data_IF_919613119491
#
_entry.id   IF_919613119491
#
_cell.length_a   1.000
_cell.length_b   1.000
_cell.length_c   1.000
_cell.angle_alpha   90.00
_cell.angle_beta   90.00
_cell.angle_gamma   90.00
#
_symmetry.space_group_name_H-M   'P 1'
#
loop_
_entity.id
_entity.type
_entity.pdbx_description
1 polymer ?
#
# COMPACT_ATOMS: atom_id res chain seq x y z
N UNK A 1 -3.31 23.33 -7.96
CA UNK A 1 -1.75 22.56 -7.36
C UNK A 1 -2.24 21.14 -7.30
N UNK A 2 -3.94 20.71 -6.65
CA UNK A 2 -4.09 19.25 -6.05
C UNK A 2 -5.19 18.97 -7.02
N UNK A 3 -5.30 19.01 -8.11
CA UNK A 3 -6.37 18.41 -9.32
C UNK A 3 -5.95 17.07 -9.74
N UNK A 4 -4.36 16.60 -9.54
CA UNK A 4 -4.05 15.61 -9.55
C UNK A 4 -4.64 14.28 -8.75
N UNK A 5 -4.80 15.19 -7.48
CA UNK A 5 -5.48 14.27 -6.52
C UNK A 5 -6.96 14.31 -6.19
N UNK A 6 -7.46 14.87 -7.24
CA UNK A 6 -9.00 14.87 -6.50
C UNK A 6 -9.57 13.63 -7.42
N UNK A 7 -10.20 13.34 -6.55
CA UNK A 7 -11.42 11.82 -6.63
C UNK A 7 -12.11 12.10 -7.72
N UNK A 8 -12.68 10.71 -8.11
CA UNK A 8 -13.62 10.44 -9.20
C UNK A 8 -14.66 10.42 -8.78
N UNK A 9 -15.23 9.77 -7.85
CA UNK A 9 -16.04 10.00 -6.98
C UNK A 9 -16.97 11.04 -6.43
N UNK A 10 -17.82 11.69 -7.80
CA UNK A 10 -18.53 13.13 -7.34
C UNK A 10 -19.95 12.93 -6.80
N UNK A 11 -20.15 13.15 -6.06
CA UNK A 11 -21.74 12.69 -5.19
C UNK A 11 -22.18 11.54 -4.44
N UNK A 12 -23.16 11.26 -4.60
CA UNK A 12 -23.94 9.70 -3.65
C UNK A 12 -23.59 8.42 -4.61
N UNK A 13 -23.07 7.84 -3.90
CA UNK A 13 -22.77 6.56 -4.93
C UNK A 13 -23.39 5.23 -3.46
N UNK A 14 -24.68 4.64 -4.24
CA UNK A 14 -25.60 3.76 -3.56
C UNK A 14 -24.97 2.77 -2.99
N UNK A 15 -23.63 2.29 -3.58
CA UNK A 15 -22.63 1.21 -3.22
C UNK A 15 -22.45 0.82 -1.21
N UNK A 16 -22.51 2.06 -1.00
CA UNK A 16 -21.41 2.07 0.46
C UNK A 16 -22.77 1.99 1.21
N UNK A 17 -24.21 1.45 0.72
CA UNK A 17 -25.13 1.24 1.78
C UNK A 17 -25.39 -0.19 1.40
N UNK A 18 -25.17 -0.99 0.55
CA UNK A 18 -24.68 -2.34 0.31
C UNK A 18 -23.37 -2.79 1.36
N UNK A 19 -22.52 -2.46 0.57
CA UNK A 19 -20.89 -2.65 1.46
C UNK A 19 -21.17 -2.29 2.54
N UNK A 20 -21.71 -1.16 3.57
CA UNK A 20 -21.74 -0.48 4.68
C UNK A 20 -20.08 0.07 4.62
N UNK A 21 -19.96 0.74 3.48
CA UNK A 21 -18.57 1.24 3.91
C UNK A 21 -19.25 2.76 3.75
N UNK A 22 -17.83 3.45 5.00
CA UNK A 22 -18.47 4.89 5.04
C UNK A 22 -17.69 5.45 4.05
N UNK A 23 -18.52 6.98 3.53
CA UNK A 23 -18.09 7.41 2.45
C UNK A 23 -16.54 7.77 2.14
N UNK A 24 -15.78 8.51 3.15
CA UNK A 24 -14.51 8.56 3.58
C UNK A 24 -13.86 7.36 2.94
N UNK A 25 -14.36 5.99 3.91
CA UNK A 25 -13.30 4.99 2.84
C UNK A 25 -13.62 4.33 1.90
N UNK A 26 -14.79 4.57 1.26
CA UNK A 26 -14.91 4.86 -0.41
C UNK A 26 -14.02 5.32 -0.86
N UNK A 27 -13.82 6.57 -0.48
CA UNK A 27 -12.87 7.12 -1.36
C UNK A 27 -11.39 7.32 -1.36
N UNK A 28 -11.02 6.66 -0.40
CA UNK A 28 -9.60 6.18 0.17
C UNK A 28 -9.22 4.55 -0.33
N UNK A 29 -10.11 3.78 -0.37
CA UNK A 29 -10.37 2.64 -1.36
C UNK A 29 -10.29 2.97 -2.82
N UNK A 30 -11.01 3.59 -3.45
CA UNK A 30 -10.52 4.16 -5.09
C UNK A 30 -8.94 4.40 -5.07
N UNK A 31 -9.07 6.10 -4.17
CA UNK A 31 -7.44 6.01 -4.46
C UNK A 31 -6.39 4.75 -4.05
N UNK A 32 -6.43 4.15 -2.78
CA UNK A 32 -5.59 3.12 -2.91
C UNK A 32 -5.72 1.47 -4.00
N UNK A 33 -6.76 1.76 -4.45
CA UNK A 33 -6.78 0.88 -5.92
C UNK A 33 -6.12 1.32 -7.22
N UNK A 34 -6.46 2.57 -7.52
CA UNK A 34 -5.72 3.07 -8.23
C UNK A 34 -4.13 3.50 -8.23
N UNK A 35 -3.68 3.35 -7.01
CA UNK A 35 -2.06 2.91 -6.97
C UNK A 35 -1.61 1.71 -7.27
N UNK A 36 -2.49 0.77 -7.00
CA UNK A 36 -2.42 -0.75 -7.66
C UNK A 36 -2.89 -1.19 -9.01
N UNK A 37 -3.44 0.18 -9.46
CA UNK A 37 -3.45 -0.30 -11.13
C UNK A 37 -4.49 -0.97 -11.31
N UNK A 38 -5.52 -1.77 -9.88
CA UNK A 38 -6.59 -2.41 -9.87
C UNK A 38 -7.96 -1.36 -9.78
N UNK A 39 -8.32 -0.27 -9.77
CA UNK A 39 -9.27 0.57 -10.00
C UNK A 39 -10.30 -0.02 -10.55
N UNK A 40 -10.52 -1.46 -12.02
CA UNK A 40 -11.11 -1.77 -11.66
C UNK A 40 -12.10 -3.01 -10.92
N UNK A 41 -11.31 -3.20 -9.96
CA UNK A 41 -11.77 -4.21 -9.26
C UNK A 41 -12.55 -3.65 -7.92
N UNK A 42 -12.94 -2.56 -7.54
CA UNK A 42 -13.52 -1.87 -6.67
C UNK A 42 -14.56 -2.51 -6.47
N UNK A 43 -15.97 -3.03 -7.39
CA UNK A 43 -16.80 -3.57 -7.08
C UNK A 43 -16.30 -5.06 -6.28
N UNK A 44 -15.98 -6.00 -6.74
CA UNK A 44 -15.13 -7.31 -6.21
C UNK A 44 -14.44 -6.65 -4.72
N UNK A 45 -14.15 -5.50 -4.60
CA UNK A 45 -13.34 -5.16 -2.94
C UNK A 45 -14.42 -4.47 -2.43
N UNK A 46 -15.74 -3.95 -2.63
CA UNK A 46 -16.62 -3.53 -1.78
C UNK A 46 -17.97 -4.96 -1.33
N UNK A 47 -17.71 -5.93 -2.60
CA UNK A 47 -18.53 -7.22 -1.96
C UNK A 47 -18.19 -8.01 -1.09
N UNK A 48 -16.45 -7.98 -0.74
CA UNK A 48 -15.40 -9.03 -0.18
C UNK A 48 -15.83 -8.25 1.04
N UNK A 49 -15.76 -6.85 1.50
CA UNK A 49 -16.17 -6.03 2.77
C UNK A 49 -16.71 -6.55 3.93
N UNK A 50 -18.41 -7.07 3.23
CA UNK A 50 -18.99 -7.69 4.21
C UNK A 50 -18.68 -8.68 4.77
N UNK A 51 -17.74 -9.47 4.27
CA UNK A 51 -17.36 -11.11 4.09
C UNK A 51 -16.31 -10.68 5.21
N UNK A 52 -15.40 -10.61 4.79
CA UNK A 52 -14.17 -9.76 6.10
C UNK A 52 -14.70 -9.29 7.28
N UNK A 53 -15.55 -8.46 7.18
CA UNK A 53 -16.04 -7.69 8.51
C UNK A 53 -17.03 -8.99 9.09
N UNK A 54 -17.68 -10.05 8.50
CA UNK A 54 -18.06 -11.27 9.10
C UNK A 54 -17.07 -11.80 9.49
N UNK A 55 -16.42 -12.39 9.53
CA UNK A 55 -14.91 -13.20 9.55
C UNK A 55 -14.14 -12.47 11.02
N UNK A 56 -13.91 -11.15 11.23
CA UNK A 56 -13.51 -10.57 11.40
C UNK A 56 -14.79 -10.07 13.04
N UNK A 57 -15.93 -10.99 13.09
CA UNK A 57 -16.76 -10.92 14.36
C UNK A 57 -17.48 -9.18 14.21
N UNK A 58 -17.70 -8.84 13.36
CA UNK A 58 -18.58 -7.87 12.40
C UNK A 58 -18.01 -6.52 13.66
N UNK A 59 -16.76 -6.11 13.51
CA UNK A 59 -16.46 -5.08 14.16
C UNK A 59 -17.40 -3.91 13.24
N UNK A 60 -16.98 -2.75 14.33
CA UNK A 60 -17.50 -1.38 13.46
C UNK A 60 -16.50 -1.39 12.50
N UNK A 61 -17.14 -0.53 11.49
CA UNK A 61 -16.11 0.07 10.11
C UNK A 61 -15.92 1.84 10.46
N UNK A 62 -15.01 2.13 11.23
CA UNK A 62 -14.81 3.23 11.91
C UNK A 62 -13.24 3.30 12.30
N UNK A 63 -12.50 4.32 12.06
CA UNK A 63 -10.78 4.28 12.44
C UNK A 63 -10.38 3.80 13.39
N UNK A 64 -9.80 2.83 13.43
CA UNK A 64 -9.07 1.99 12.81
C UNK A 64 -9.68 0.47 11.93
N UNK A 65 -10.59 0.31 12.44
CA UNK A 65 -11.28 -0.80 12.24
C UNK A 65 -11.64 -0.93 10.05
N UNK A 66 -12.17 0.39 9.77
CA UNK A 66 -12.67 0.55 8.74
C UNK A 66 -11.45 0.08 7.54
N UNK A 67 -10.56 0.88 8.31
CA UNK A 67 -9.03 0.56 7.57
C UNK A 67 -8.55 -1.18 7.17
N UNK A 68 -8.13 -1.47 8.58
CA UNK A 68 -8.07 -3.26 8.57
C UNK A 68 -9.09 -4.23 7.52
N UNK A 69 -10.38 -3.72 7.81
CA UNK A 69 -11.04 -4.65 7.15
C UNK A 69 -11.33 -4.15 5.37
N UNK A 70 -10.57 -3.21 5.23
CA UNK A 70 -10.69 -2.60 3.45
C UNK A 70 -9.62 -3.08 2.82
N UNK A 71 -8.25 -2.87 3.70
CA UNK A 71 -7.04 -3.68 3.10
C UNK A 71 -7.11 -5.03 3.43
N UNK A 72 -7.25 -5.67 4.09
CA UNK A 72 -7.53 -7.45 4.08
C UNK A 72 -9.04 -7.69 2.45
N UNK A 73 -9.72 -7.10 2.51
CA UNK A 73 -10.90 -7.09 1.23
C UNK A 73 -9.85 -6.71 0.20
N UNK A 74 -8.61 -5.62 0.11
CA UNK A 74 -7.64 -5.84 -1.60
C UNK A 74 -7.16 -7.07 -1.30
N UNK A 75 -6.15 -7.23 -0.25
CA UNK A 75 -5.48 -8.23 -0.07
C UNK A 75 -6.30 -9.61 -0.82
N UNK A 76 -7.03 -9.88 -0.05
CA UNK A 76 -7.90 -11.14 -1.11
C UNK A 76 -8.63 -11.10 -2.09
N UNK A 77 -8.86 -10.21 -2.94
CA UNK A 77 -9.44 -10.21 -4.02
C UNK A 77 -7.99 -9.95 -5.13
N UNK A 78 -6.94 -9.01 -4.60
CA UNK A 78 -5.86 -8.93 -5.84
C UNK A 78 -5.10 -10.19 -5.56
N UNK A 79 -4.95 -10.99 -4.51
CA UNK A 79 -4.13 -12.16 -4.13
C UNK A 79 -4.68 -13.31 -4.89
N UNK A 80 -6.01 -13.10 -5.45
CA UNK A 80 -7.20 -14.15 -6.29
C UNK A 80 -7.50 -15.40 -5.13
N UNK A 81 -6.94 -15.41 -3.90
CA UNK A 81 -7.35 -16.42 -2.77
C UNK A 81 -8.02 -15.42 -1.51
N UNK A 82 -8.97 -16.05 -0.61
CA UNK A 82 -8.73 -15.27 0.59
C UNK A 82 -7.86 -15.69 1.48
N UNK A 83 -7.79 -14.66 2.52
CA UNK A 83 -6.10 -15.17 3.52
C UNK A 83 -5.49 -15.39 3.01
N UNK A 84 -5.20 -15.54 1.91
CA UNK A 84 -3.65 -16.00 1.67
C UNK A 84 -2.51 -15.01 2.22
N UNK A 85 -3.12 -13.68 2.29
CA UNK A 85 -2.17 -13.29 3.10
C UNK A 85 -3.00 -12.08 3.98
N UNK A 86 -2.30 -12.55 5.61
CA UNK A 86 -3.33 -11.68 6.49
C UNK A 86 -2.73 -10.96 7.02
N UNK A 87 -3.19 -9.39 6.80
CA UNK A 87 -2.79 -8.39 7.57
C UNK A 87 -2.35 -8.52 9.11
N UNK A 88 -1.27 -7.57 9.52
CA UNK A 88 -0.56 -7.62 10.94
C UNK A 88 -1.53 -7.56 11.68
N UNK A 89 -2.34 -6.41 11.34
CA UNK A 89 -3.80 -5.38 12.21
C UNK A 89 -4.83 -6.87 12.28
N UNK A 90 -5.41 -7.48 11.01
CA UNK A 90 -5.92 -8.70 10.88
C UNK A 90 -6.08 -9.69 11.46
N UNK A 91 -4.54 -9.58 11.72
CA UNK A 91 -4.32 -10.94 12.35
C UNK A 91 -4.19 -10.73 14.18
N UNK A 92 -4.22 -9.30 14.06
CA UNK A 92 -4.16 -8.38 15.63
C UNK A 92 -5.85 -8.71 16.47
N UNK A 93 -7.10 -8.60 15.18
CA UNK A 93 -7.69 -8.21 15.43
C UNK A 93 -8.45 -10.21 15.93
N UNK A 94 -8.11 -11.27 15.56
CA UNK A 94 -8.22 -12.45 15.25
C UNK A 94 -7.44 -12.77 16.39
N UNK A 95 -6.04 -12.52 17.29
CA UNK A 95 -5.84 -12.49 17.90
C UNK A 95 -6.57 -12.20 19.64
N UNK A 96 -7.18 -11.30 19.32
CA UNK A 96 -7.93 -10.42 20.27
C UNK A 96 -7.23 -9.04 21.09
N UNK A 97 -5.96 -8.72 20.32
CA UNK A 97 -5.52 -7.55 20.59
C UNK A 97 -5.95 -5.82 20.70
N UNK A 98 -7.43 -6.15 19.72
CA UNK A 98 -8.24 -5.45 19.63
C UNK A 98 -9.41 -4.97 20.54
N UNK A 99 -9.26 -6.07 21.86
CA UNK A 99 -10.88 -6.34 22.53
C UNK A 99 -11.27 -7.39 22.04
N UNK A 100 -12.77 -7.34 23.03
CA UNK A 100 -13.48 -7.83 22.58
C UNK A 100 -14.74 -7.54 21.11
N UNK A 101 -15.40 -8.96 20.05
CA UNK A 101 -15.81 -8.47 18.81
C UNK A 101 -17.00 -8.42 19.52
N UNK A 102 -18.12 -7.91 18.31
CA UNK A 102 -20.04 -7.96 18.71
C UNK A 102 -20.18 -9.26 18.57
N UNK A 103 -19.40 -10.17 18.04
CA UNK A 103 -19.72 -11.76 17.46
C UNK A 103 -18.68 -12.42 17.67
N UNK A 104 -18.35 -13.70 17.30
CA UNK A 104 -17.13 -14.36 17.51
C UNK A 104 -16.69 -14.30 16.02
N UNK A 105 -15.46 -14.36 16.14
CA UNK A 105 -14.68 -14.42 14.86
C UNK A 105 -14.23 -15.69 14.16
N UNK A 106 -14.20 -16.15 13.15
CA UNK A 106 -13.77 -17.29 12.00
C UNK A 106 -12.60 -17.86 12.99
N UNK A 107 -13.25 -18.88 13.20
CA UNK A 107 -12.68 -19.81 14.54
C UNK A 107 -11.40 -20.51 13.11
N UNK A 108 -11.44 -20.91 12.21
CA UNK A 108 -10.18 -21.02 11.46
C UNK A 108 -9.39 -20.32 11.44
N UNK A 109 -9.73 -19.21 11.02
CA UNK A 109 -8.89 -18.26 10.41
C UNK A 109 -7.79 -17.64 11.97
N UNK A 110 -8.80 -17.73 13.17
CA UNK A 110 -8.13 -17.52 14.78
C UNK A 110 -7.11 -18.39 15.00
N UNK A 111 -7.38 -19.88 14.58
CA UNK A 111 -6.52 -20.82 14.74
C UNK A 111 -4.97 -20.82 14.07
N UNK A 112 -5.65 -20.31 12.89
CA UNK A 112 -4.59 -20.56 12.15
C UNK A 112 -3.51 -19.28 12.40
N UNK A 113 -4.22 -18.26 13.06
CA UNK A 113 -3.08 -16.80 12.93
C UNK A 113 -2.49 -16.75 14.46
N UNK A 114 -3.37 -18.08 15.45
CA UNK A 114 -2.67 -17.75 16.86
C UNK A 114 -1.63 -19.33 16.90
N UNK A 115 -1.81 -19.81 16.07
CA UNK A 115 -0.27 -21.10 15.85
C UNK A 115 -0.44 -21.84 17.15
N UNK A 116 -1.32 -22.34 17.89
CA UNK A 116 -1.24 -22.70 19.00
C UNK A 116 -1.12 -21.91 20.20
N UNK A 117 -0.93 -20.56 20.19
CA UNK A 117 -1.21 -19.86 20.99
C UNK A 117 -2.41 -19.40 21.51
N UNK A 118 -2.71 -18.61 23.03
CA UNK A 118 -4.22 -18.18 23.25
C UNK A 118 -4.46 -17.12 22.93
N UNK A 119 -5.51 -17.11 22.73
CA UNK A 119 -5.83 -15.61 22.24
C UNK A 119 -6.56 -14.63 23.48
N UNK A 120 -5.97 -13.28 23.70
CA UNK A 120 -5.76 -12.08 24.53
C UNK A 120 -7.70 -11.86 24.73
N UNK A 121 -7.57 -12.26 26.05
CA UNK A 121 -9.37 -12.02 26.75
C UNK A 121 -9.59 -10.98 28.07
N UNK A 122 -8.50 -10.78 28.39
CA UNK A 122 -8.11 -9.46 28.84
C UNK A 122 -8.69 -8.05 28.15
N UNK A 123 -8.12 -6.90 28.52
CA UNK A 123 -8.14 -5.82 28.23
C UNK A 123 -7.15 -6.09 27.33
N UNK A 124 -6.91 -5.21 26.09
CA UNK A 124 -5.70 -5.33 25.77
C UNK A 124 -4.75 -4.06 26.48
N UNK A 125 -5.12 -3.38 26.82
CA UNK A 125 -4.12 -1.65 27.36
C UNK A 125 -3.68 -2.10 28.93
N UNK A 126 -4.15 -3.65 29.94
CA UNK A 126 -3.58 -3.90 30.47
C UNK A 126 -2.24 -5.02 30.53
N UNK A 127 -1.83 -5.06 29.32
CA UNK A 127 -0.42 -5.60 28.80
C UNK A 127 0.33 -4.55 28.17
N UNK A 128 -0.15 -3.67 28.29
CA UNK A 128 0.95 -2.39 27.89
C UNK A 128 1.67 -2.42 29.11
N UNK A 129 3.10 -2.38 28.84
CA UNK A 129 4.06 -1.64 29.99
C UNK A 129 4.24 -0.58 29.68
N UNK A 130 5.01 0.43 30.52
CA UNK A 130 5.69 2.08 30.59
C UNK A 130 6.54 2.20 30.11
N UNK A 131 7.06 2.42 28.57
CA UNK A 131 8.08 2.32 27.19
C UNK A 131 8.30 3.67 27.60
N UNK A 132 8.13 4.99 28.65
CA UNK A 132 8.86 6.44 27.96
C UNK A 132 10.58 6.10 28.33
N UNK A 133 10.81 5.51 29.56
CA UNK A 133 12.42 5.61 29.88
C UNK A 133 12.83 4.99 28.68
N UNK A 134 12.72 3.82 28.42
CA UNK A 134 13.48 2.83 27.53
C UNK A 134 13.31 3.62 26.46
N UNK A 135 12.62 4.59 25.67
CA UNK A 135 12.25 5.58 24.39
C UNK A 135 13.31 6.81 24.76
N UNK A 136 13.49 7.11 25.92
CA UNK A 136 14.23 8.70 25.68
C UNK A 136 15.83 7.94 25.99
N UNK A 137 15.87 6.73 26.39
CA UNK A 137 17.27 6.57 26.72
C UNK A 137 17.84 6.19 25.33
N UNK A 138 17.05 4.95 24.62
CA UNK A 138 17.32 4.93 23.12
C UNK A 138 17.17 6.01 22.11
N UNK A 139 16.83 7.29 22.37
CA UNK A 139 16.59 8.54 21.17
C UNK A 139 17.53 9.17 21.91
N UNK A 140 18.27 9.35 23.32
CA UNK A 140 19.64 9.85 23.59
C UNK A 140 20.76 9.35 23.06
N UNK A 141 20.76 8.23 23.15
CA UNK A 141 21.62 6.92 21.90
C UNK A 141 21.68 7.29 20.95
N UNK A 142 21.02 6.91 19.95
CA UNK A 142 20.57 7.47 18.68
C UNK A 142 21.18 8.78 18.57
N UNK A 143 20.73 9.99 19.24
CA UNK A 143 21.06 11.60 19.11
C UNK A 143 22.60 11.49 19.20
N UNK A 144 23.29 10.86 19.64
CA UNK A 144 24.78 10.71 20.68
C UNK A 144 25.14 10.22 19.21
N UNK A 145 25.15 8.80 19.09
CA UNK A 145 25.49 8.27 17.37
C UNK A 145 25.73 8.68 16.39
N UNK A 146 24.67 9.80 15.91
CA UNK A 146 24.21 10.28 14.91
C UNK A 146 25.08 12.08 15.12
N UNK A 147 25.34 12.37 16.22
CA UNK A 147 26.02 13.76 16.31
C UNK A 147 24.72 14.76 16.49
N UNK A 148 23.34 14.37 16.98
CA UNK A 148 22.17 15.05 16.78
C UNK A 148 22.39 15.74 18.01
N UNK A 149 21.98 17.32 18.19
CA UNK A 149 21.86 17.69 19.18
C UNK A 149 19.86 17.85 19.28
N UNK A 150 19.52 17.59 20.59
CA UNK A 150 18.39 17.69 21.21
C UNK A 150 17.96 18.85 21.72
N UNK A 151 16.37 19.24 21.56
CA UNK A 151 15.81 20.43 22.07
C UNK A 151 16.37 20.74 23.67
N UNK A 152 16.53 21.62 24.30
CA UNK A 152 16.36 21.81 25.81
C UNK A 152 15.29 20.77 26.79
N UNK A 153 14.37 20.82 25.83
CA UNK A 153 13.21 20.16 26.95
C UNK A 153 13.35 18.57 25.78
N UNK A 154 13.88 17.95 26.15
CA UNK A 154 14.78 16.63 25.51
C UNK A 154 13.48 15.51 25.17
N UNK A 155 12.41 15.67 26.19
CA UNK A 155 10.79 15.08 25.74
C UNK A 155 10.09 15.03 24.84
N UNK A 156 9.93 16.70 23.95
CA UNK A 156 9.36 16.83 22.72
C UNK A 156 10.06 16.16 21.81
N UNK A 157 11.64 15.77 21.94
CA UNK A 157 12.45 15.29 20.74
C UNK A 157 12.14 13.98 21.19
N UNK A 158 11.88 13.30 22.20
CA UNK A 158 11.43 11.73 22.18
C UNK A 158 10.46 11.43 21.69
N UNK A 159 9.47 12.35 22.28
CA UNK A 159 7.41 11.83 21.79
C UNK A 159 7.83 12.04 20.16
N UNK A 160 8.69 12.62 19.71
CA UNK A 160 8.45 13.20 18.02
C UNK A 160 9.12 11.96 17.41
N UNK A 161 10.11 10.99 17.63
CA UNK A 161 10.62 10.06 17.13
C UNK A 161 9.86 8.77 17.90
N UNK A 162 9.34 8.88 19.10
CA UNK A 162 8.51 7.39 19.65
C UNK A 162 7.00 7.46 18.96
N UNK A 163 6.47 8.46 18.40
CA UNK A 163 5.55 8.55 17.20
C UNK A 163 5.63 8.94 15.92
N UNK A 164 6.82 9.21 15.19
CA UNK A 164 7.44 9.11 13.68
C UNK A 164 8.71 8.42 13.84
N UNK A 165 8.72 7.06 14.44
CA UNK A 165 10.10 6.86 14.30
C UNK A 165 11.38 6.79 13.14
N UNK A 166 11.05 6.95 11.94
CA UNK A 166 11.86 7.21 10.94
C UNK A 166 12.00 8.76 10.58
N UNK A 167 10.46 9.64 10.63
CA UNK A 167 10.68 11.17 10.23
C UNK A 167 10.48 12.10 11.26
N UNK A 168 10.48 11.56 11.97
CA UNK A 168 10.95 12.12 13.99
C UNK A 168 12.56 11.78 13.43
N UNK A 169 13.17 11.16 13.61
CA UNK A 169 14.68 10.85 13.50
C UNK A 169 15.11 12.09 12.16
N UNK A 170 14.69 11.79 11.20
CA UNK A 170 14.93 12.65 9.89
C UNK A 170 15.03 13.75 10.16
N UNK A 171 13.82 14.49 10.46
CA UNK A 171 13.22 16.00 11.20
C UNK A 171 14.21 16.11 12.55
N UNK A 172 14.84 15.79 13.45
CA UNK A 172 15.91 16.03 14.34
C UNK A 172 17.30 16.44 13.82
N UNK A 173 17.78 15.14 12.61
CA UNK A 173 18.81 15.52 11.83
C UNK A 173 18.94 16.82 11.69
N UNK A 174 17.73 17.30 11.23
CA UNK A 174 17.56 18.90 9.59
C UNK A 174 16.84 20.05 10.60
N UNK A 175 16.44 19.92 11.49
CA UNK A 175 15.69 21.29 12.22
C UNK A 175 16.17 21.98 11.81
N UNK A 176 17.41 22.31 11.86
CA UNK A 176 17.91 23.62 10.99
C UNK A 176 18.25 23.73 9.51
N UNK A 177 17.82 22.95 8.62
CA UNK A 177 17.70 22.30 7.52
C UNK A 177 16.56 22.74 6.78
N UNK A 178 16.18 24.02 6.72
CA UNK A 178 14.87 23.97 5.60
C UNK A 178 14.70 22.78 4.47
N UNK A 179 15.83 23.32 3.44
CA UNK A 179 16.11 22.54 2.54
C UNK A 179 16.08 21.03 2.11
N UNK A 180 15.84 20.62 3.21
CA UNK A 180 15.66 18.30 3.80
C UNK A 180 14.72 18.59 3.45
N UNK A 181 13.84 19.95 3.93
CA UNK A 181 12.48 19.05 3.40
C UNK A 181 11.20 19.89 2.55
N UNK A 182 10.30 19.39 2.36
CA UNK A 182 9.19 19.57 1.36
C UNK A 182 9.25 21.00 0.98
N UNK A 183 9.47 21.94 -0.11
CA UNK A 183 9.30 23.19 -0.42
C UNK A 183 7.87 23.57 0.28
N UNK A 184 8.03 25.12 0.65
CA UNK A 184 6.86 25.83 0.84
C UNK A 184 5.70 25.46 -0.75
N UNK A 185 4.88 25.33 -1.03
CA UNK A 185 4.18 24.89 -1.78
C UNK A 185 3.69 26.84 -2.00
N UNK A 186 4.59 27.03 -3.35
CA UNK A 186 4.12 28.11 -4.10
C UNK A 186 2.77 28.32 -4.86
N UNK A 187 2.32 29.31 -4.77
CA UNK A 187 0.76 29.72 -6.28
C UNK A 187 1.62 29.68 -6.72
N UNK A 188 1.49 28.57 -8.19
CA UNK A 188 1.70 28.81 -9.54
C UNK A 188 0.63 29.60 -9.88
N UNK A 189 1.12 30.58 -10.18
CA UNK A 189 0.06 31.74 -11.11
C UNK A 189 -0.58 30.85 -11.93
N UNK A 190 -1.90 30.77 -12.05
CA UNK A 190 -2.48 30.02 -13.23
C UNK A 190 -2.10 30.45 -14.82
N UNK A 191 -0.85 29.84 -15.21
CA UNK A 191 -0.86 30.06 -17.06
C UNK A 191 -2.18 30.44 -17.14
N UNK A 192 -2.74 31.63 -17.45
CA UNK A 192 -3.96 31.77 -18.40
C UNK A 192 -4.01 31.01 -19.34
N UNK A 193 -5.18 30.07 -19.29
CA UNK A 193 -5.25 28.93 -19.63
C UNK A 193 -5.55 29.94 -21.46
N UNK A 194 -4.45 29.47 -21.87
CA UNK A 194 -4.47 29.58 -23.93
C UNK A 194 -5.88 29.70 -24.38
N UNK A 195 -6.64 30.37 -25.04
CA UNK A 195 -8.14 29.57 -25.57
C UNK A 195 -8.19 28.87 -25.73
N UNK A 196 -8.70 27.86 -25.37
CA UNK A 196 -9.01 26.80 -25.95
C UNK A 196 -8.68 26.47 -27.21
N UNK A 197 -7.01 26.01 -27.60
CA UNK A 197 -6.98 25.49 -29.08
C UNK A 197 -8.44 24.50 -29.19
N UNK A 198 -9.23 24.72 -30.33
CA UNK A 198 -10.41 24.02 -30.99
C UNK A 198 -10.05 22.56 -31.41
N UNK A 199 -10.52 21.55 -31.20
CA UNK A 199 -10.38 20.33 -30.80
C UNK A 199 -9.43 19.76 -31.93
N UNK A 200 -8.42 19.11 -30.88
CA UNK A 200 -7.42 18.57 -31.25
C UNK A 200 -7.91 17.06 -31.76
N UNK A 201 -7.95 16.95 -33.39
CA UNK A 201 -7.95 15.64 -34.31
C UNK A 201 -7.49 14.61 -33.28
N UNK A 202 -8.77 13.73 -32.79
CA UNK A 202 -7.92 12.37 -32.15
C UNK A 202 -7.97 11.41 -33.11
N UNK A 203 -6.98 10.58 -32.97
CA UNK A 203 -6.77 9.32 -33.59
C UNK A 203 -6.84 8.28 -32.57
N UNK A 204 -8.37 7.77 -33.02
CA UNK A 204 -8.80 6.37 -32.28
C UNK A 204 -8.40 4.78 -33.21
N UNK A 205 -8.00 3.95 -32.41
CA UNK A 205 -8.26 2.66 -32.88
C UNK A 205 -9.28 2.13 -32.52
N UNK A 206 -10.29 1.82 -33.53
CA UNK A 206 -11.57 1.31 -33.48
C UNK A 206 -11.61 -0.60 -34.19
N UNK A 207 -11.73 -1.59 -32.85
CA UNK A 207 -11.86 -3.09 -33.68
C UNK A 207 -13.58 -3.07 -34.00
N UNK A 208 -13.25 -3.93 -35.16
CA UNK A 208 -14.88 -4.10 -35.50
C UNK A 208 -15.05 -5.46 -36.27
N UNK A 209 -15.49 -6.40 -35.81
CA UNK A 209 -15.22 -7.72 -35.99
C UNK A 209 -13.79 -8.51 -35.96
N UNK A 210 -13.08 -8.10 -34.62
CA UNK A 210 -11.23 -8.56 -34.93
C UNK A 210 -10.57 -8.43 -35.72
N UNK A 211 -11.02 -7.02 -36.52
CA UNK A 211 -9.92 -6.07 -37.49
C UNK A 211 -10.08 -4.64 -36.57
N UNK A 212 -8.76 -4.29 -36.81
CA UNK A 212 -8.31 -2.85 -35.84
C UNK A 212 -8.25 -1.89 -37.18
N UNK A 213 -9.05 -0.70 -36.82
CA UNK A 213 -8.95 0.57 -37.70
C UNK A 213 -8.58 1.56 -36.80
N UNK A 214 -7.63 2.16 -37.37
CA UNK A 214 -7.08 3.43 -37.49
C UNK A 214 -7.92 4.61 -37.71
N UNK A 215 -8.85 5.52 -37.00
CA UNK A 215 -9.91 6.12 -36.97
C UNK A 215 -9.53 7.76 -36.49
N UNK A 216 -8.68 8.70 -37.42
CA UNK A 216 -9.19 10.05 -37.36
C UNK A 216 -10.53 11.13 -37.60
N UNK A 217 -10.53 11.35 -36.19
CA UNK A 217 -11.75 12.19 -35.93
C UNK A 217 -10.89 13.81 -35.82
N UNK A 218 -11.45 14.88 -37.03
CA UNK A 218 -11.67 16.18 -36.81
C UNK A 218 -13.04 16.78 -37.14
N UNK A 219 -13.25 17.73 -36.47
CA UNK A 219 -14.37 18.52 -36.62
C UNK A 219 -14.42 19.33 -38.31
N UNK A 220 -15.06 19.49 -38.84
CA UNK A 220 -15.67 20.04 -40.09
C UNK A 220 -14.36 19.24 -41.36
N UNK A 221 -13.99 18.16 -41.44
CA UNK A 221 -13.36 18.11 -42.49
C UNK A 221 -14.17 17.11 -43.61
N UNK A 222 -13.57 17.13 -44.62
CA UNK A 222 -14.46 16.69 -46.15
C UNK A 222 -13.69 14.93 -46.01
N UNK A 223 -14.76 14.31 -45.79
CA UNK A 223 -14.05 13.20 -46.04
C UNK A 223 -14.09 12.17 -47.52
N UNK A 224 -13.36 13.02 -48.49
CA UNK A 224 -13.23 12.25 -49.75
C UNK A 224 -11.58 11.81 -49.83
N UNK A 225 -10.97 11.94 -48.80
CA UNK A 225 -9.34 11.14 -48.48
C UNK A 225 -9.16 10.32 -47.52
N UNK A 226 -9.63 8.95 -47.48
CA UNK A 226 -9.22 8.01 -46.63
C UNK A 226 -7.86 7.47 -47.52
N UNK A 227 -6.78 7.10 -46.68
CA UNK A 227 -5.76 6.69 -46.95
C UNK A 227 -5.61 5.32 -45.97
N UNK A 228 -5.45 4.07 -46.54
CA UNK A 228 -5.32 2.82 -45.77
C UNK A 228 -3.49 3.09 -45.30
N UNK A 229 -3.68 3.20 -43.65
CA UNK A 229 -2.35 3.55 -42.81
C UNK A 229 -1.60 1.64 -43.02
N UNK A 230 -0.28 2.01 -43.14
CA UNK A 230 0.30 0.45 -42.87
C UNK A 230 0.57 -0.17 -41.16
N UNK A 231 0.65 -1.06 -41.26
CA UNK A 231 0.50 -1.33 -39.81
C UNK A 231 2.28 -0.91 -39.03
N UNK A 232 1.55 -0.80 -38.09
CA UNK A 232 2.55 -0.60 -36.95
C UNK A 232 3.46 -1.88 -36.32
N UNK A 233 4.55 -1.70 -36.47
CA UNK A 233 5.37 -2.48 -35.62
C UNK A 233 5.58 -2.28 -34.55
N UNK A 234 4.94 -3.81 -33.50
CA UNK A 234 4.93 -4.05 -32.31
C UNK A 234 6.78 -3.49 -31.72
N UNK A 235 6.57 -2.42 -30.90
CA UNK A 235 7.76 -2.51 -29.68
C UNK A 235 8.08 -3.70 -29.11
N UNK A 236 9.44 -3.96 -29.23
CA UNK A 236 9.99 -4.86 -28.30
C UNK A 236 9.97 -5.22 -26.91
N UNK A 237 9.52 -6.59 -26.79
CA UNK A 237 9.21 -6.44 -24.65
C UNK A 237 10.58 -6.37 -24.65
N UNK A 238 10.47 -6.01 -23.34
CA UNK A 238 12.15 -5.75 -22.38
C UNK A 238 12.44 -6.99 -22.54
N UNK A 239 14.03 -7.04 -22.47
CA UNK A 239 14.17 -8.64 -21.90
C UNK A 239 14.70 -8.67 -21.02
N UNK A 240 14.07 -10.19 -20.46
CA UNK A 240 14.29 -10.40 -19.39
C UNK A 240 15.38 -10.48 -18.44
N UNK A 241 15.75 -10.23 -17.19
CA UNK A 241 17.06 -9.84 -16.24
C UNK A 241 17.75 -11.56 -15.93
N UNK A 242 18.73 -11.63 -16.05
CA UNK A 242 19.46 -12.66 -16.36
C UNK A 242 18.93 -13.86 -14.88
N UNK A 243 18.05 -15.18 -14.63
CA UNK A 243 17.62 -15.55 -14.04
C UNK A 243 18.92 -16.48 -12.95
N UNK A 244 18.92 -15.52 -11.64
CA UNK A 244 19.57 -16.44 -11.19
C UNK A 244 18.82 -17.44 -10.75
N UNK A 245 19.46 -19.11 -9.70
CA UNK A 245 18.93 -20.05 -9.67
C UNK A 245 18.45 -19.71 -8.41
N UNK A 246 17.43 -19.43 -8.11
CA UNK A 246 16.45 -18.82 -6.72
C UNK A 246 14.45 -18.82 -6.94
N UNK A 247 13.41 -19.09 -6.38
CA UNK A 247 12.49 -18.41 -6.50
C UNK A 247 12.64 -17.38 -5.93
N UNK A 248 11.90 -16.50 -7.01
CA UNK A 248 11.47 -14.75 -6.44
C UNK A 248 10.29 -14.73 -5.67
N UNK A 249 10.46 -13.96 -4.27
CA UNK A 249 9.93 -13.01 -3.31
C UNK A 249 9.32 -11.75 -4.34
N UNK A 250 8.13 -11.86 -4.60
CA UNK A 250 7.78 -10.68 -5.19
C UNK A 250 6.64 -9.74 -3.95
N UNK A 251 6.25 -8.59 -4.47
CA UNK A 251 5.60 -8.00 -3.73
C UNK A 251 4.29 -7.89 -4.38
N UNK A 252 3.21 -8.13 -2.93
CA UNK A 252 2.55 -8.78 -3.17
C UNK A 252 1.06 -7.39 -3.47
N UNK A 253 1.54 -6.02 -3.10
CA UNK A 253 1.32 -4.74 -3.38
C UNK A 253 1.89 -3.83 -3.53
N UNK A 254 1.73 -2.69 -4.17
CA UNK A 254 2.58 -1.61 -4.59
C UNK A 254 2.19 -0.93 -3.14
N UNK A 255 3.93 -0.27 -2.71
CA UNK A 255 3.78 0.41 -1.41
C UNK A 255 5.41 0.67 -1.04
N UNK A 256 5.71 0.95 -0.18
CA UNK A 256 7.34 1.51 0.33
C UNK A 256 7.44 0.26 1.49
N UNK A 257 8.80 -0.55 0.91
CA UNK A 257 10.04 -1.20 1.51
C UNK A 257 10.27 -0.07 3.09
N UNK A 258 9.02 -0.98 4.14
CA UNK A 258 9.80 -0.59 5.37
C UNK A 258 10.80 -0.72 6.53
N UNK A 259 10.60 -2.35 6.24
CA UNK A 259 12.32 -2.89 6.55
C UNK A 259 12.47 -3.95 6.12
N UNK A 260 14.00 -4.05 5.79
CA UNK A 260 14.45 -5.28 5.32
C UNK A 260 14.72 -6.08 6.88
N UNK A 261 14.93 -7.40 6.46
CA UNK A 261 14.61 -7.96 8.31
C UNK A 261 15.76 -9.01 8.23
N UNK A 262 15.40 -9.91 6.73
CA UNK A 262 16.90 -10.84 6.12
C UNK A 262 17.68 -10.28 5.60
N UNK A 263 18.63 -11.04 5.78
CA UNK A 263 20.35 -10.60 5.55
C UNK A 263 20.77 -11.45 4.40
N UNK A 264 21.61 -11.39 3.21
CA UNK A 264 22.20 -11.90 2.35
C UNK A 264 23.34 -13.39 2.90
N UNK A 265 22.72 -14.31 2.38
CA UNK A 265 22.91 -15.48 2.51
C UNK A 265 22.53 -16.75 3.83
N UNK A 266 21.46 -15.66 4.46
CA UNK A 266 20.86 -15.88 5.89
C UNK A 266 19.85 -17.78 4.98
N UNK A 267 19.58 -18.51 6.17
CA UNK A 267 18.73 -19.73 5.94
C UNK A 267 17.97 -19.36 6.67
N UNK A 268 16.19 -19.42 5.92
CA UNK A 268 15.30 -19.12 6.19
C UNK A 268 14.31 -19.94 6.53
N UNK A 269 13.12 -20.15 7.52
CA UNK A 269 11.95 -21.18 7.15
C UNK A 269 11.11 -20.56 6.55
N UNK A 270 9.75 -21.69 6.58
CA UNK A 270 8.62 -21.27 5.50
C UNK A 270 8.19 -20.70 6.65
N UNK A 271 7.32 -19.36 6.72
CA UNK A 271 6.94 -18.63 7.41
C UNK A 271 7.54 -17.50 7.72
N UNK A 272 9.24 -17.70 8.17
CA UNK A 272 9.72 -16.58 8.13
C UNK A 272 9.43 -15.20 7.53
N UNK A 273 9.24 -14.34 8.52
CA UNK A 273 9.17 -12.69 8.24
C UNK A 273 10.54 -12.43 7.61
N UNK A 274 10.50 -12.01 6.05
CA UNK A 274 11.81 -11.50 5.27
C UNK A 274 11.81 -10.54 5.15
N UNK A 275 10.49 -9.09 4.99
CA UNK A 275 10.87 -8.04 4.92
C UNK A 275 9.66 -7.14 5.19
N UNK A 276 9.07 -6.19 5.88
CA UNK A 276 8.26 -5.02 5.88
C UNK A 276 7.35 -4.76 4.72
N UNK A 277 6.65 -4.53 4.36
CA UNK A 277 6.18 -3.77 3.27
C UNK A 277 5.27 -2.77 3.70
N UNK A 278 5.35 -1.42 4.21
CA UNK A 278 4.41 -0.38 3.68
C UNK A 278 3.87 -0.33 3.07
N UNK A 279 2.07 -0.64 2.86
CA UNK A 279 1.43 -0.61 1.74
C UNK A 279 -0.40 -0.51 1.88
N UNK A 280 -1.11 0.95 1.74
CA UNK A 280 -2.04 1.57 2.15
C UNK A 280 -2.26 2.06 3.31
N UNK A 281 -1.46 2.33 4.20
CA UNK A 281 -0.74 3.09 5.71
C UNK A 281 -0.69 1.82 6.44
N UNK A 282 -0.84 0.67 6.04
CA UNK A 282 -0.57 -0.58 6.60
C UNK A 282 0.68 -1.65 6.31
N UNK A 283 1.22 -1.80 7.45
CA UNK A 283 2.33 -3.25 7.49
C UNK A 283 2.29 -3.88 6.74
N UNK A 284 2.71 -4.88 6.05
CA UNK A 284 2.24 -6.10 5.23
C UNK A 284 3.51 -7.02 5.68
N UNK A 285 4.12 -7.70 6.35
CA UNK A 285 4.76 -8.80 6.33
C UNK A 285 5.10 -9.53 4.83
N UNK A 286 6.20 -9.69 4.13
CA UNK A 286 6.87 -10.50 3.27
C UNK A 286 7.25 -11.79 3.61
N UNK A 287 6.95 -12.77 4.01
CA UNK A 287 7.10 -14.40 4.46
C UNK A 287 7.81 -15.11 4.07
N UNK A 288 8.07 -15.59 3.65
CA UNK A 288 9.12 -17.08 2.88
C UNK A 288 8.44 -18.10 2.82
N UNK A 289 8.14 -18.22 1.37
CA UNK A 289 6.97 -19.54 0.74
C UNK A 289 7.23 -20.60 1.19
N UNK A 290 8.82 -20.65 1.41
CA UNK A 290 9.26 -21.92 1.59
C UNK A 290 10.80 -22.17 2.31
N UNK A 291 11.03 -23.02 3.11
CA UNK A 291 12.69 -22.75 3.18
C UNK A 291 13.84 -22.26 2.46
N UNK A 292 14.53 -21.72 2.72
CA UNK A 292 15.35 -21.60 1.65
C UNK A 292 16.37 -20.78 2.18
N UNK A 293 17.69 -20.32 1.54
CA UNK A 293 18.90 -19.45 1.54
C UNK A 293 18.27 -18.06 1.03
N UNK A 294 18.42 -16.84 1.72
CA UNK A 294 18.27 -15.61 0.89
C UNK A 294 19.40 -15.40 -0.14
N UNK A 295 19.26 -14.75 -1.46
CA UNK A 295 19.64 -14.15 -2.33
C UNK A 295 19.49 -13.25 -2.37
N UNK A 296 20.34 -12.40 -3.48
CA UNK A 296 19.73 -11.27 -4.76
C UNK A 296 18.91 -10.34 -3.98
N UNK A 297 19.08 -9.79 -2.85
CA UNK A 297 17.93 -9.06 -2.40
C UNK A 297 18.09 -7.45 -2.75
N UNK A 298 17.18 -7.32 -3.66
CA UNK A 298 16.85 -6.28 -4.76
C UNK A 298 16.29 -5.33 -4.28
N UNK A 299 15.78 -4.90 -2.90
CA UNK A 299 15.70 -3.39 -2.30
C UNK A 299 16.20 -3.14 -1.07
N UNK A 300 15.75 -1.88 -0.42
CA UNK A 300 16.00 -1.53 1.12
C UNK A 300 15.25 -0.56 1.46
N UNK A 301 15.31 -0.24 2.65
CA UNK A 301 14.02 0.33 3.26
C UNK A 301 14.20 1.69 2.77
N UNK A 302 13.22 2.28 2.63
CA UNK A 302 12.30 3.68 1.90
C UNK A 302 12.64 3.12 -0.06
N UNK A 303 12.66 2.32 -0.25
CA UNK A 303 12.29 1.88 -2.01
C UNK A 303 10.84 1.83 -1.99
N UNK A 304 10.38 2.08 -3.00
CA UNK A 304 9.03 2.34 -3.54
C UNK A 304 9.14 1.23 -4.32
N UNK A 305 7.83 0.23 -4.34
CA UNK A 305 7.78 -0.97 -5.46
C UNK A 305 6.33 -1.29 -5.65
N UNK A 306 6.30 -1.93 -6.94
CA UNK A 306 5.45 -2.16 -7.67
C UNK A 306 4.85 -3.27 -7.72
N UNK A 307 3.40 -3.95 -7.73
CA UNK A 307 2.59 -5.14 -7.60
C UNK A 307 3.51 -6.34 -8.64
N UNK A 308 4.32 -7.38 -7.91
CA UNK A 308 5.05 -7.92 -8.93
C UNK A 308 6.90 -7.78 -8.75
N UNK A 309 6.81 -6.51 -8.38
CA UNK A 309 8.32 -6.14 -8.33
C UNK A 309 8.73 -7.45 -7.68
N UNK A 310 10.50 -7.67 -7.84
CA UNK A 310 11.31 -9.03 -7.35
C UNK A 310 12.04 -7.95 -5.87
N UNK A 311 11.70 -8.51 -4.67
CA UNK A 311 12.23 -8.13 -3.56
C UNK A 311 13.42 -8.79 -3.37
N UNK A 312 13.43 -10.28 -3.42
CA UNK A 312 14.62 -10.90 -2.83
C UNK A 312 14.34 -12.38 -4.04
N UNK A 313 15.55 -13.09 -3.70
CA UNK A 313 15.27 -14.20 -4.28
C UNK A 313 15.68 -15.87 -2.87
N UNK A 314 14.93 -16.60 -3.03
CA UNK A 314 15.20 -17.80 -2.27
C UNK A 314 15.80 -18.66 -3.14
N UNK A 315 16.83 -19.65 -2.60
CA UNK A 315 17.57 -20.75 -3.22
C UNK A 315 17.79 -21.87 -2.34
#
# INVERSE_FOLDING_TARGET
KYHAFEGQLKGTDSRILVAQVPGGMLTNLEGQLKQQSAAHRLDEVLAEIPRVREDLGFIPLVTPTSQIVGTQAVLNVLGGERYKTIAKETAGILKGEYGHTPAPVNAALQARVLDGADAVTCRPADLLKPELAALEADVKRQAQEKGITLAENAIDDVLTVALFPQIGLKFLENRHNPAAFEPVPQVEEAKSAAPAKAAASGIYTVEVEGKAFVVKVSDGGDISQLSAAAPVASAPAAAPAPAGAGTPVTAPLAGTIWKVLASEGQAVAEGEVLLILEAMKMETEIRAAQAGTVRGIAVKSGDAVAVGDTLLQLA
#
